data_IF_974946557389
#
_entry.id   IF_974946557389
#
_cell.length_a   1.000
_cell.length_b   1.000
_cell.length_c   1.000
_cell.angle_alpha   90.00
_cell.angle_beta   90.00
_cell.angle_gamma   90.00
#
_symmetry.space_group_name_H-M   'P 1'
#
loop_
_entity.id
_entity.type
_entity.pdbx_description
1 polymer ?
#
# COMPACT_ATOMS: atom_id res chain seq x y z
N UNK A 1 -15.25 1.67 -1.24
CA UNK A 1 -15.65 0.39 -1.21
C UNK A 1 -15.11 -0.34 0.05
N UNK A 2 -15.84 -1.31 0.58
CA UNK A 2 -15.20 -2.05 2.07
C UNK A 2 -14.61 -3.45 1.44
N UNK A 3 -13.64 -3.08 1.55
CA UNK A 3 -12.47 -3.91 0.70
C UNK A 3 -12.35 -5.26 1.81
N UNK A 4 -12.98 -6.45 2.05
CA UNK A 4 -13.22 -7.41 3.39
C UNK A 4 -11.83 -8.17 2.86
N UNK A 5 -11.14 -8.63 4.02
CA UNK A 5 -9.54 -9.34 4.07
C UNK A 5 -9.52 -10.78 3.68
N UNK A 6 -11.19 -11.38 3.15
CA UNK A 6 -11.21 -12.59 2.76
C UNK A 6 -11.19 -12.71 1.41
N UNK A 7 -11.06 -11.89 0.75
CA UNK A 7 -11.04 -11.18 -1.08
C UNK A 7 -10.18 -10.91 -1.30
N UNK A 8 -9.04 -10.55 -0.53
CA UNK A 8 -7.64 -10.13 -0.79
C UNK A 8 -6.74 -11.36 -1.51
N UNK A 9 -6.79 -11.29 -2.93
CA UNK A 9 -5.62 -12.82 -3.68
C UNK A 9 -4.41 -11.93 -2.90
N UNK A 10 -3.75 -12.80 -2.48
CA UNK A 10 -2.11 -12.31 -2.14
C UNK A 10 -1.21 -13.19 -2.62
N UNK A 11 -1.25 -13.61 -3.91
CA UNK A 11 -0.62 -14.74 -4.56
C UNK A 11 -0.85 -14.86 -6.43
N UNK A 12 -0.28 -14.65 -7.03
CA UNK A 12 -0.31 -14.71 -8.50
C UNK A 12 0.59 -15.05 -9.12
N UNK A 13 0.37 -15.89 -10.38
CA UNK A 13 1.01 -16.30 -11.87
C UNK A 13 1.49 -15.51 -12.18
N UNK A 14 3.23 -14.76 -12.66
CA UNK A 14 3.42 -14.02 -13.25
C UNK A 14 4.81 -14.84 -14.40
N UNK A 15 5.14 -13.95 -15.65
CA UNK A 15 6.46 -14.70 -16.45
C UNK A 15 7.20 -13.65 -17.05
N UNK A 16 8.43 -13.99 -16.64
CA UNK A 16 9.92 -12.87 -17.25
C UNK A 16 8.89 -12.10 -18.20
N UNK A 17 9.12 -10.62 -17.87
CA UNK A 17 9.14 -9.12 -17.98
C UNK A 17 7.45 -9.41 -17.96
N UNK A 18 6.71 -9.58 -17.22
CA UNK A 18 5.28 -9.12 -16.67
C UNK A 18 5.49 -7.89 -16.40
N UNK A 19 4.30 -7.07 -16.56
CA UNK A 19 4.82 -5.55 -15.43
C UNK A 19 3.40 -6.24 -14.42
N UNK A 20 3.29 -6.10 -13.39
CA UNK A 20 2.09 -6.41 -12.21
C UNK A 20 1.98 -5.11 -11.27
N UNK A 21 0.93 -4.91 -11.15
CA UNK A 21 0.62 -4.13 -10.06
C UNK A 21 0.02 -4.67 -9.00
N UNK A 22 0.30 -4.22 -7.77
CA UNK A 22 -0.08 -4.59 -6.43
C UNK A 22 -0.79 -3.67 -5.47
N UNK A 23 -1.90 -4.17 -5.35
CA UNK A 23 -2.48 -2.61 -4.26
C UNK A 23 -1.95 -3.51 -2.40
N UNK A 24 -1.66 -1.84 -1.94
CA UNK A 24 -1.39 -1.99 -0.31
C UNK A 24 -2.42 -2.12 0.10
N UNK A 25 -3.46 -2.53 1.24
CA UNK A 25 -4.33 -2.56 1.59
C UNK A 25 -4.59 -2.39 3.02
N UNK A 26 -4.90 -1.72 3.45
CA UNK A 26 -5.06 -1.25 5.33
C UNK A 26 -6.46 -1.83 5.26
N UNK A 27 -6.77 -2.65 6.25
CA UNK A 27 -8.07 -2.70 7.15
C UNK A 27 -8.50 -2.68 8.47
N UNK A 28 -9.67 -2.42 8.91
CA UNK A 28 -10.29 -1.97 9.52
C UNK A 28 -9.42 -0.85 10.74
N UNK A 29 -9.63 -0.29 9.93
CA UNK A 29 -8.87 1.08 10.55
C UNK A 29 -9.94 2.13 10.94
N UNK A 30 -9.65 3.14 12.06
CA UNK A 30 -10.16 3.75 12.63
C UNK A 30 -9.39 5.31 12.78
N UNK A 31 -9.84 6.53 12.22
CA UNK A 31 -9.39 7.81 12.39
C UNK A 31 -8.08 8.17 11.44
N UNK A 32 -7.66 6.66 10.38
CA UNK A 32 -6.68 7.00 10.22
C UNK A 32 -5.91 8.91 9.11
N UNK A 33 -5.08 9.23 9.73
CA UNK A 33 -4.50 10.25 8.82
C UNK A 33 -3.55 10.15 7.93
N UNK A 34 -2.20 9.61 8.96
CA UNK A 34 -0.94 9.67 8.08
C UNK A 34 -0.61 8.09 8.31
N UNK A 35 0.10 7.53 7.33
CA UNK A 35 0.30 6.29 7.49
C UNK A 35 2.58 6.43 6.38
N UNK A 36 2.98 5.21 7.10
CA UNK A 36 4.34 5.08 6.44
C UNK A 36 3.85 3.42 6.61
N UNK A 37 4.29 2.95 5.84
CA UNK A 37 5.08 1.20 5.11
C UNK A 37 6.05 1.13 4.51
N UNK A 38 6.41 -0.32 4.68
CA UNK A 38 7.97 -0.61 4.06
C UNK A 38 7.33 -1.66 3.63
N UNK A 39 7.82 -2.07 1.70
CA UNK A 39 7.55 -3.06 1.38
C UNK A 39 9.19 -3.68 0.84
N UNK A 40 9.53 -5.21 1.82
CA UNK A 40 10.86 -5.96 0.88
C UNK A 40 10.68 -6.85 0.59
N UNK A 41 11.64 -6.64 -0.81
CA UNK A 41 11.01 -7.68 -2.33
C UNK A 41 12.61 -7.94 -2.19
N UNK A 42 12.75 -9.14 -3.04
CA UNK A 42 13.61 -9.61 -4.18
C UNK A 42 13.90 -8.89 -5.30
N UNK A 43 15.19 -7.95 -4.99
CA UNK A 43 15.65 -6.81 -6.19
C UNK A 43 16.10 -7.97 -7.54
N UNK A 44 16.54 -9.76 -7.08
CA UNK A 44 17.03 -9.56 -8.40
C UNK A 44 15.95 -10.67 -9.07
N UNK A 45 14.67 -10.73 -8.22
CA UNK A 45 13.99 -11.14 -9.27
C UNK A 45 12.26 -10.47 -9.49
N UNK A 46 12.24 -9.39 -8.79
CA UNK A 46 11.19 -8.09 -9.72
C UNK A 46 12.09 -7.22 -9.25
N UNK A 47 11.84 -6.03 -10.40
CA UNK A 47 11.71 -4.70 -10.07
C UNK A 47 11.08 -4.26 -9.74
N UNK A 48 11.03 -2.66 -8.82
CA UNK A 48 10.24 -1.60 -9.15
C UNK A 48 10.06 -0.50 -9.84
N UNK A 49 9.14 -0.43 -9.84
CA UNK A 49 8.71 0.94 -11.14
C UNK A 49 8.40 2.17 -11.17
N UNK A 50 7.66 1.80 -10.13
CA UNK A 50 6.79 3.15 -9.08
C UNK A 50 6.05 3.02 -8.25
N UNK A 51 5.38 3.63 -7.43
CA UNK A 51 4.22 3.37 -6.80
C UNK A 51 3.23 4.54 -6.93
N UNK A 52 2.05 4.48 -6.86
CA UNK A 52 0.59 5.62 -7.76
C UNK A 52 -0.53 5.44 -6.24
N UNK A 53 -0.55 6.43 -5.82
CA UNK A 53 -1.88 7.01 -4.86
C UNK A 53 -2.89 6.51 -5.24
N UNK A 54 -3.18 6.69 -6.62
CA UNK A 54 -4.67 6.49 -7.21
C UNK A 54 -4.44 5.90 -8.78
N UNK A 55 -5.41 5.20 -8.85
CA UNK A 55 -5.66 4.71 -10.62
C UNK A 55 -6.75 4.98 -10.59
N UNK A 56 -6.60 6.18 -11.79
CA UNK A 56 -7.98 6.34 -12.36
C UNK A 56 -8.37 5.89 -13.19
N UNK A 57 -7.50 4.85 -14.27
CA UNK A 57 -8.00 3.95 -14.99
C UNK A 57 -8.89 2.86 -14.32
N UNK A 58 -8.99 2.26 -13.15
CA UNK A 58 -9.18 1.62 -12.54
C UNK A 58 -10.15 1.65 -11.13
N UNK A 59 -10.35 3.24 -11.22
CA UNK A 59 -11.22 4.15 -10.45
C UNK A 59 -10.82 3.45 -8.98
N UNK A 60 -9.28 3.31 -8.49
CA UNK A 60 -9.01 3.29 -7.10
C UNK A 60 -8.75 4.68 -6.67
N UNK A 61 -9.20 4.92 -5.67
CA UNK A 61 -9.15 6.21 -5.10
C UNK A 61 -8.21 5.29 -3.86
N UNK A 62 -7.44 6.42 -3.15
CA UNK A 62 -6.39 6.17 -1.81
C UNK A 62 -7.86 6.12 -0.55
N UNK A 63 -7.27 5.21 0.30
CA UNK A 63 -8.34 5.46 1.29
C UNK A 63 -8.28 6.60 2.24
N UNK A 64 -7.50 7.42 2.54
CA UNK A 64 -7.22 8.98 2.72
C UNK A 64 -8.42 9.85 1.99
N UNK A 65 -8.78 9.59 0.72
CA UNK A 65 -9.34 10.40 0.00
C UNK A 65 -11.38 10.32 -0.05
N UNK A 66 -11.44 9.25 0.36
CA UNK A 66 -12.40 8.45 0.60
C UNK A 66 -13.77 9.35 0.92
N UNK A 67 -13.67 9.77 2.23
CA UNK A 67 -14.41 10.86 2.61
C UNK A 67 -14.66 11.93 2.17
N UNK A 68 -14.02 12.50 1.01
CA UNK A 68 -13.39 13.73 0.69
C UNK A 68 -12.15 14.53 0.75
N UNK A 69 -11.36 14.17 1.72
CA UNK A 69 -9.76 14.25 2.17
C UNK A 69 -9.24 14.65 0.79
N UNK A 70 -8.02 15.69 1.67
CA UNK A 70 -6.95 15.97 -0.12
C UNK A 70 -5.52 14.95 1.11
N UNK A 71 -4.74 14.93 -0.18
CA UNK A 71 -3.37 14.43 0.28
C UNK A 71 -2.41 15.15 -0.15
N UNK A 72 -1.62 15.79 0.58
CA UNK A 72 -0.50 16.59 0.57
C UNK A 72 0.97 15.93 -0.30
N UNK A 73 1.36 14.88 0.35
CA UNK A 73 2.57 14.30 -0.12
C UNK A 73 3.04 12.88 0.02
N UNK A 74 1.87 12.40 -1.00
CA UNK A 74 2.43 10.54 -1.16
C UNK A 74 3.90 10.39 -1.88
N UNK A 75 4.18 9.62 -1.00
CA UNK A 75 5.47 8.87 -2.00
C UNK A 75 5.54 7.40 -1.43
N UNK A 76 6.27 6.97 -3.06
CA UNK A 76 6.34 5.72 -2.72
C UNK A 76 8.12 5.61 -3.08
N UNK A 77 8.87 5.12 -2.94
CA UNK A 77 10.51 5.15 -3.46
C UNK A 77 11.31 3.87 -2.80
N UNK A 78 11.66 3.38 -3.84
CA UNK A 78 12.80 2.40 -3.33
C UNK A 78 14.34 3.29 -2.55
N UNK A 79 14.35 3.22 -1.51
CA UNK A 79 15.61 3.45 -1.18
C UNK A 79 16.25 3.19 -0.66
N UNK A 80 16.20 1.84 -0.71
CA UNK A 80 17.59 0.64 -0.51
C UNK A 80 16.61 -0.33 -1.47
N UNK A 81 18.26 -0.97 -2.06
CA UNK A 81 17.61 -2.10 -2.99
C UNK A 81 16.58 -3.56 -2.15
N UNK A 82 15.53 -3.52 -2.78
CA UNK A 82 14.76 -4.48 -2.33
C UNK A 82 14.03 -3.56 -1.49
N UNK A 83 13.82 -2.67 -0.96
CA UNK A 83 13.05 -1.94 0.15
C UNK A 83 12.94 -0.95 -0.48
N UNK A 84 11.01 -0.94 -0.61
CA UNK A 84 10.14 0.67 -1.07
C UNK A 84 9.41 1.09 0.46
N UNK A 85 9.91 2.28 0.58
CA UNK A 85 8.91 3.27 1.65
C UNK A 85 8.17 4.22 1.27
N UNK A 86 7.07 3.59 2.03
CA UNK A 86 5.59 4.48 1.33
C UNK A 86 5.27 5.44 2.42
N UNK A 87 4.94 6.56 2.41
CA UNK A 87 4.19 7.58 2.82
C UNK A 87 3.21 8.36 2.32
N UNK A 88 2.41 8.85 2.94
CA UNK A 88 1.05 9.80 2.31
C UNK A 88 0.33 10.14 4.40
N UNK A 89 -0.26 11.63 3.97
CA UNK A 89 -0.90 12.29 5.28
C UNK A 89 -1.96 13.37 4.46
N UNK A 90 -3.06 13.52 5.55
CA UNK A 90 -4.41 13.97 4.93
C UNK A 90 -3.10 15.81 5.69
N UNK A 91 -3.79 16.69 5.29
CA UNK A 91 -2.95 18.11 5.87
C UNK A 91 -4.91 18.56 7.45
N UNK A 92 -3.98 18.69 8.54
CA UNK A 92 -5.19 18.86 9.46
C UNK A 92 -5.24 17.88 10.23
N UNK A 93 -6.40 18.29 10.61
CA UNK A 93 -7.16 17.41 11.99
C UNK A 93 -8.64 17.01 12.23
N UNK A 94 -9.29 17.35 10.99
CA UNK A 94 -10.61 16.95 11.07
C UNK A 94 -10.94 15.35 10.59
N UNK A 95 -11.41 15.06 11.73
CA UNK A 95 -12.32 13.82 11.60
C UNK A 95 -13.46 13.25 10.99
N UNK A 96 -14.17 14.21 10.35
CA UNK A 96 -14.96 14.21 9.17
C UNK A 96 -14.38 13.48 8.11
N UNK A 97 -13.01 13.71 7.83
CA UNK A 97 -11.92 13.18 6.65
C UNK A 97 -11.65 11.96 6.78
N UNK A 98 -11.26 11.67 7.71
CA UNK A 98 -10.77 10.60 8.73
C UNK A 98 -11.55 9.37 8.32
N UNK A 99 -10.52 8.12 7.59
CA UNK A 99 -11.54 7.02 6.73
C UNK A 99 -11.61 6.02 8.01
N UNK A 100 -12.62 5.33 7.71
CA UNK A 100 -12.93 4.24 8.39
C UNK A 100 -13.31 2.90 7.71
N UNK A 101 -12.89 1.61 8.08
CA UNK A 101 -12.76 0.65 7.70
C UNK A 101 -11.56 0.29 7.03
N UNK A 102 -12.02 -0.52 5.54
CA UNK A 102 -10.78 -1.05 4.78
C UNK A 102 -10.57 -0.16 3.29
N UNK A 103 -9.56 -0.24 2.74
CA UNK A 103 -8.79 -0.03 1.40
C UNK A 103 -7.81 0.26 1.10
N UNK A 104 -7.66 0.78 -0.07
CA UNK A 104 -6.17 0.87 -0.83
C UNK A 104 -5.40 2.15 -0.33
N UNK A 105 -3.95 1.79 0.03
CA UNK A 105 -3.49 2.71 0.42
C UNK A 105 -2.27 3.31 -0.09
N UNK A 106 -1.97 2.68 -1.15
CA UNK A 106 -1.11 2.52 -2.39
C UNK A 106 -0.93 1.08 -3.43
N UNK A 107 -0.52 1.84 -4.81
CA UNK A 107 -0.47 1.22 -5.96
C UNK A 107 0.98 0.59 -6.25
N UNK A 108 1.32 -0.11 -6.61
CA UNK A 108 2.95 -0.96 -6.61
C UNK A 108 2.73 -1.64 -7.96
N UNK A 109 3.59 -0.87 -8.67
CA UNK A 109 4.18 -1.39 -9.98
C UNK A 109 5.31 -2.38 -10.08
N UNK A 110 5.51 -3.41 -10.26
CA UNK A 110 6.94 -4.46 -10.24
C UNK A 110 6.97 -4.98 -12.05
N UNK A 111 8.13 -4.93 -12.17
CA UNK A 111 8.58 -5.93 -13.64
C UNK A 111 8.95 -7.23 -12.92
N UNK A 112 8.32 -8.07 -13.35
CA UNK A 112 9.35 -9.61 -13.35
C UNK A 112 10.31 -10.18 -13.59
N UNK A 113 11.47 -10.42 -13.07
CA UNK A 113 12.97 -10.42 -14.00
C UNK A 113 13.18 -11.73 -14.05
N UNK A 114 12.69 -12.40 -13.28
CA UNK A 114 12.89 -13.74 -13.16
C UNK A 114 11.89 -15.18 -13.11
N UNK A 115 11.14 -15.73 -13.61
CA UNK A 115 10.49 -16.74 -12.95
C UNK A 115 10.51 -17.78 -12.06
N UNK A 116 10.95 -17.80 -10.76
CA UNK A 116 11.52 -18.30 -9.64
C UNK A 116 10.21 -17.27 -8.36
N UNK A 117 9.86 -18.46 -7.94
CA UNK A 117 8.60 -17.80 -6.86
C UNK A 117 9.55 -16.69 -5.99
N UNK A 118 8.88 -15.83 -4.92
CA UNK A 118 9.10 -14.70 -4.36
C UNK A 118 7.89 -14.09 -4.09
N UNK A 119 8.36 -13.47 -2.72
CA UNK A 119 7.31 -12.32 -1.80
C UNK A 119 7.90 -11.23 -1.78
N UNK A 120 6.72 -10.47 -1.63
CA UNK A 120 6.27 -8.96 -0.81
C UNK A 120 6.52 -9.40 0.75
N UNK A 121 6.97 -8.50 1.52
CA UNK A 121 6.40 -8.51 3.02
C UNK A 121 6.37 -6.71 3.47
N UNK A 122 5.26 -6.92 4.42
CA UNK A 122 4.96 -5.56 5.21
C UNK A 122 6.37 -5.66 5.91
N UNK A 123 6.62 -4.52 6.31
CA UNK A 123 7.82 -4.15 7.28
C UNK A 123 7.31 -2.31 7.73
N UNK A 124 7.74 -2.02 8.80
CA UNK A 124 7.88 -0.75 9.46
C UNK A 124 6.21 -0.19 9.37
N UNK A 125 5.23 -0.54 9.76
CA UNK A 125 4.10 -0.40 9.30
C UNK A 125 3.78 0.39 10.45
N UNK A 126 3.23 2.03 10.60
CA UNK A 126 2.86 2.98 11.07
C UNK A 126 1.95 4.11 10.47
N UNK A 127 0.57 4.03 11.17
CA UNK A 127 -0.64 4.38 11.24
C UNK A 127 -0.56 5.45 11.90
N UNK A 128 -0.83 6.62 12.14
CA UNK A 128 -1.37 7.74 12.98
C UNK A 128 -2.61 8.16 12.89
N UNK A 129 -3.67 8.72 14.08
CA UNK A 129 -4.64 9.00 14.18
C UNK A 129 -4.51 10.59 13.64
N UNK A 130 -5.56 11.43 13.42
CA UNK A 130 -6.20 12.65 13.19
C UNK A 130 -5.05 13.44 14.74
N UNK A 131 -5.11 12.79 15.97
CA UNK A 131 -4.81 13.47 17.31
C UNK A 131 -2.88 13.44 17.23
N UNK A 132 -2.35 12.63 16.05
CA UNK A 132 -1.02 12.23 15.77
C UNK A 132 -0.99 10.91 16.90
N UNK A 133 -1.95 10.18 17.41
CA UNK A 133 -2.01 9.24 18.54
C UNK A 133 -1.54 8.09 17.53
N UNK A 134 -0.24 7.20 17.77
CA UNK A 134 0.14 5.98 16.81
C UNK A 134 -1.24 4.83 16.73
N UNK A 135 -1.64 4.64 16.26
CA UNK A 135 -2.26 3.20 15.79
C UNK A 135 -1.11 1.65 15.61
N UNK A 136 -2.14 0.92 16.87
CA UNK A 136 -1.40 -0.58 17.09
C UNK A 136 -2.01 -1.08 15.54
N UNK A 137 -0.80 -1.88 15.22
CA UNK A 137 -0.79 -2.30 13.96
C UNK A 137 -1.17 -3.92 14.34
N UNK A 138 -1.90 -4.79 13.93
CA UNK A 138 -1.83 -6.32 14.73
C UNK A 138 -1.79 -7.63 14.55
N UNK A 139 -1.09 -7.08 12.81
CA UNK A 139 -1.60 -8.26 11.25
C UNK A 139 -1.11 -7.26 10.32
N UNK A 140 0.02 -8.29 9.85
CA UNK A 140 0.60 -7.91 8.13
C UNK A 140 0.39 -9.49 7.32
N UNK A 141 0.64 -8.96 6.34
CA UNK A 141 -0.40 -10.13 5.52
C UNK A 141 0.72 -9.94 4.04
N UNK A 142 1.33 -11.04 3.34
CA UNK A 142 2.60 -10.59 2.77
C UNK A 142 1.67 -10.66 1.01
N UNK A 143 2.30 -10.84 0.04
CA UNK A 143 2.44 -11.02 -1.46
C UNK A 143 2.71 -11.83 -2.23
N UNK A 144 2.18 -12.68 -3.25
CA UNK A 144 3.05 -13.98 -3.64
C UNK A 144 3.37 -13.79 -4.80
N UNK A 145 4.46 -14.37 -5.64
CA UNK A 145 4.70 -14.23 -7.35
C UNK A 145 4.82 -16.03 -7.03
N UNK A 146 4.15 -16.51 -7.96
CA UNK A 146 4.64 -17.62 -8.16
C UNK A 146 4.92 -18.16 -10.00
#
# INVERSE_FOLDING_TARGET
>A
MDIRTDSIENSVVAYKNDIIWVAVIASEVYNLDTYQVEIEFDDGLIQFLGGYEDSQYNGIENLLKINGGETLSFKAVEHKPGLINIANSMPGINEKFAPEGSGVIAIIQFKVLSEHPTSMALRNVNFLDVNNVRDQIRKLSDGTIN
#
